data_IF_609678403251
#
_entry.id   IF_609678403251
#
_cell.length_a   1.000
_cell.length_b   1.000
_cell.length_c   1.000
_cell.angle_alpha   90.00
_cell.angle_beta   90.00
_cell.angle_gamma   90.00
#
_symmetry.space_group_name_H-M   'P 1'
#
loop_
_entity.id
_entity.type
_entity.pdbx_description
1 polymer ?
2 water ?
#
# COMPACT_ATOMS: atom_id res chain seq x y z
N UNK A 3 -0.20 16.13 14.26
CA UNK A 3 0.66 16.69 13.23
C UNK A 3 1.28 18.02 13.68
N UNK A 4 1.44 18.18 15.00
CA UNK A 4 2.11 19.36 15.53
C UNK A 4 3.63 19.28 15.37
N UNK A 5 4.16 18.12 15.00
CA UNK A 5 5.59 17.94 14.80
C UNK A 5 6.05 18.31 13.39
N UNK A 6 5.14 18.76 12.54
CA UNK A 6 5.47 18.95 11.13
C UNK A 6 6.01 20.37 10.93
N UNK A 7 7.25 20.45 10.49
CA UNK A 7 7.87 21.75 10.24
C UNK A 7 7.37 22.34 8.93
N UNK A 8 7.23 21.51 7.91
CA UNK A 8 6.76 21.94 6.60
C UNK A 8 6.29 20.72 5.84
N UNK A 9 5.38 20.95 4.89
CA UNK A 9 4.84 19.91 4.02
C UNK A 9 4.96 20.39 2.58
N UNK A 10 5.67 19.64 1.75
CA UNK A 10 5.98 20.03 0.38
C UNK A 10 5.13 19.20 -0.59
N UNK A 11 4.60 19.87 -1.61
CA UNK A 11 3.81 19.20 -2.63
C UNK A 11 4.75 18.75 -3.74
N UNK A 12 4.79 17.45 -4.00
CA UNK A 12 5.68 16.87 -5.00
C UNK A 12 4.90 15.83 -5.80
N UNK A 13 5.44 15.48 -6.97
CA UNK A 13 4.77 14.53 -7.83
C UNK A 13 4.58 13.18 -7.14
N UNK A 14 5.60 12.72 -6.41
CA UNK A 14 5.50 11.41 -5.77
C UNK A 14 4.40 11.41 -4.72
N UNK A 15 4.25 12.52 -4.02
CA UNK A 15 3.34 12.62 -2.90
C UNK A 15 3.85 13.65 -1.93
N UNK A 16 3.03 14.06 -0.98
CA UNK A 16 3.47 15.08 -0.02
C UNK A 16 4.70 14.60 0.73
N UNK A 17 5.64 15.52 0.95
CA UNK A 17 6.80 15.28 1.78
C UNK A 17 6.62 16.10 3.05
N UNK A 18 6.53 15.42 4.18
CA UNK A 18 6.36 16.06 5.47
C UNK A 18 7.68 16.02 6.23
N UNK A 19 8.08 17.17 6.76
CA UNK A 19 9.27 17.29 7.61
C UNK A 19 8.80 17.24 9.06
N UNK A 20 9.15 16.18 9.77
CA UNK A 20 8.57 15.88 11.07
C UNK A 20 9.61 15.81 12.16
N UNK A 21 9.34 16.48 13.28
CA UNK A 21 10.22 16.44 14.46
C UNK A 21 9.81 15.23 15.26
N UNK A 22 10.48 14.11 15.02
CA UNK A 22 10.23 12.91 15.80
C UNK A 22 11.31 11.88 15.51
N UNK A 23 11.43 10.93 16.43
CA UNK A 23 12.32 9.79 16.22
C UNK A 23 11.82 8.92 15.08
N UNK A 24 12.75 8.38 14.30
CA UNK A 24 12.39 7.46 13.23
C UNK A 24 11.71 6.21 13.78
N UNK A 25 12.03 5.84 15.02
CA UNK A 25 11.43 4.66 15.65
C UNK A 25 10.06 4.94 16.26
N UNK A 26 9.55 6.16 16.16
CA UNK A 26 8.22 6.54 16.63
C UNK A 26 7.31 6.68 15.42
N UNK A 27 6.69 5.59 14.95
CA UNK A 27 6.03 5.61 13.64
C UNK A 27 5.03 6.75 13.52
N UNK A 28 5.12 7.55 12.47
CA UNK A 28 4.08 8.53 12.22
C UNK A 28 2.75 7.83 11.95
N UNK A 29 1.64 8.45 12.35
CA UNK A 29 0.33 7.82 12.11
C UNK A 29 0.16 7.43 10.65
N UNK A 30 -0.14 6.16 10.41
CA UNK A 30 -0.36 5.68 9.07
C UNK A 30 0.85 5.09 8.37
N UNK A 31 2.05 5.31 8.90
CA UNK A 31 3.26 4.74 8.30
C UNK A 31 3.53 3.39 8.94
N UNK A 32 3.38 2.33 8.16
CA UNK A 32 3.71 1.00 8.63
C UNK A 32 5.07 0.56 8.10
N UNK A 33 5.71 1.41 7.30
CA UNK A 33 6.93 1.07 6.57
C UNK A 33 7.97 2.14 6.88
N UNK A 34 9.19 1.70 7.18
CA UNK A 34 10.27 2.60 7.56
C UNK A 34 11.44 2.38 6.61
N UNK A 35 12.24 3.43 6.45
CA UNK A 35 13.45 3.39 5.65
C UNK A 35 14.65 3.29 6.59
N UNK A 36 15.52 2.34 6.30
CA UNK A 36 16.81 2.23 6.97
C UNK A 36 17.87 2.92 6.12
N UNK A 37 18.63 3.80 6.75
CA UNK A 37 19.80 4.42 6.12
C UNK A 37 20.91 3.38 6.16
N UNK A 38 20.95 2.55 5.14
CA UNK A 38 21.75 1.33 5.16
C UNK A 38 23.06 1.49 4.39
N UNK A 39 23.95 0.52 4.61
CA UNK A 39 25.19 0.41 3.88
C UNK A 39 25.09 -0.73 2.87
N UNK A 40 26.06 -0.76 1.95
CA UNK A 40 25.98 -1.70 0.83
C UNK A 40 25.93 -3.15 1.30
N UNK A 41 26.57 -3.45 2.43
CA UNK A 41 26.53 -4.79 2.99
C UNK A 41 25.33 -5.09 3.85
N UNK A 42 24.45 -4.10 4.06
CA UNK A 42 23.22 -4.29 4.83
C UNK A 42 23.49 -4.74 6.26
N UNK A 43 24.61 -4.28 6.82
CA UNK A 43 25.01 -4.61 8.18
C UNK A 43 24.51 -3.55 9.15
N UNK A 44 24.33 -3.96 10.41
CA UNK A 44 23.96 -3.01 11.45
C UNK A 44 25.08 -2.01 11.67
N UNK A 45 24.72 -0.74 11.75
CA UNK A 45 25.68 0.31 12.01
C UNK A 45 25.30 1.12 13.23
N UNK A 46 25.64 2.39 13.22
CA UNK A 46 25.21 3.31 14.26
C UNK A 46 24.02 4.12 13.75
N UNK A 47 23.64 5.15 14.49
CA UNK A 47 22.60 6.05 14.02
C UNK A 47 21.30 5.33 13.79
N UNK A 48 20.64 5.70 12.68
CA UNK A 48 19.31 5.15 12.38
C UNK A 48 19.40 3.65 12.19
N UNK A 49 20.39 3.19 11.43
CA UNK A 49 20.55 1.76 11.20
C UNK A 49 20.71 1.01 12.51
N UNK A 50 21.50 1.57 13.43
CA UNK A 50 21.61 0.97 14.76
C UNK A 50 20.26 0.84 15.45
N UNK A 51 19.47 1.92 15.42
CA UNK A 51 18.19 1.90 16.12
C UNK A 51 17.26 0.83 15.55
N UNK A 52 17.19 0.70 14.22
CA UNK A 52 16.29 -0.28 13.62
C UNK A 52 16.72 -1.70 14.00
N UNK A 53 18.01 -1.99 13.84
CA UNK A 53 18.51 -3.31 14.21
C UNK A 53 18.38 -3.55 15.71
N UNK A 54 18.55 -2.50 16.51
CA UNK A 54 18.44 -2.65 17.96
C UNK A 54 17.07 -3.18 18.36
N UNK A 55 16.05 -2.91 17.55
CA UNK A 55 14.67 -3.25 17.90
C UNK A 55 14.14 -4.43 17.09
N UNK A 56 15.02 -5.19 16.45
CA UNK A 56 14.60 -6.28 15.58
C UNK A 56 15.22 -7.60 16.01
N UNK A 57 14.66 -8.67 15.48
CA UNK A 57 15.18 -9.98 15.71
C UNK A 57 16.37 -10.23 14.81
N UNK A 58 17.12 -11.27 15.23
CA UNK A 58 18.21 -11.76 14.29
C UNK A 58 17.77 -12.05 12.87
N UNK A 59 16.50 -12.41 12.67
CA UNK A 59 16.05 -12.73 11.33
C UNK A 59 16.26 -11.58 10.36
N UNK A 60 16.37 -10.35 10.86
CA UNK A 60 16.62 -9.22 9.96
C UNK A 60 18.03 -9.29 9.39
N UNK A 61 19.02 -9.57 10.24
CA UNK A 61 20.38 -9.76 9.74
C UNK A 61 20.44 -10.95 8.78
N UNK A 62 19.66 -12.00 9.06
CA UNK A 62 19.61 -13.15 8.17
C UNK A 62 19.05 -12.77 6.81
N UNK A 63 17.94 -12.02 6.80
CA UNK A 63 17.39 -11.57 5.53
C UNK A 63 18.37 -10.70 4.77
N UNK A 64 19.11 -9.84 5.49
CA UNK A 64 20.10 -9.00 4.81
C UNK A 64 21.27 -9.84 4.27
N UNK A 65 21.72 -10.86 5.02
CA UNK A 65 22.76 -11.74 4.49
C UNK A 65 22.35 -12.30 3.14
N UNK A 66 21.07 -12.66 2.99
CA UNK A 66 20.59 -13.23 1.75
C UNK A 66 20.52 -12.19 0.63
N UNK A 67 20.37 -10.92 0.98
CA UNK A 67 20.12 -9.88 0.00
C UNK A 67 21.35 -9.04 -0.33
N UNK A 68 22.34 -9.02 0.55
CA UNK A 68 23.49 -8.16 0.32
C UNK A 68 24.27 -8.62 -0.92
N UNK A 69 24.94 -7.69 -1.61
CA UNK A 69 24.96 -6.25 -1.35
C UNK A 69 23.79 -5.49 -1.96
N UNK A 70 23.46 -4.34 -1.39
CA UNK A 70 22.57 -3.37 -2.01
C UNK A 70 23.41 -2.24 -2.57
N UNK A 71 23.54 -2.11 -3.90
CA UNK A 71 24.42 -1.07 -4.44
C UNK A 71 24.00 0.32 -3.97
N UNK A 72 24.99 1.18 -3.83
CA UNK A 72 24.73 2.58 -3.54
C UNK A 72 23.74 3.14 -4.55
N UNK A 73 22.76 3.88 -4.05
CA UNK A 73 21.72 4.44 -4.87
C UNK A 73 20.50 3.57 -5.02
N UNK A 74 20.57 2.31 -4.62
CA UNK A 74 19.46 1.37 -4.70
C UNK A 74 18.82 1.17 -3.33
N UNK A 75 17.73 0.42 -3.34
CA UNK A 75 17.02 0.06 -2.12
C UNK A 75 16.49 -1.36 -2.25
N UNK A 76 16.31 -2.01 -1.10
CA UNK A 76 15.75 -3.36 -1.04
C UNK A 76 14.95 -3.48 0.26
N UNK A 77 13.87 -4.26 0.20
CA UNK A 77 12.94 -4.37 1.30
C UNK A 77 13.13 -5.69 2.05
N UNK A 78 12.82 -5.65 3.34
CA UNK A 78 12.72 -6.85 4.18
C UNK A 78 11.54 -6.65 5.11
N UNK A 79 11.01 -7.73 5.69
CA UNK A 79 10.10 -7.57 6.81
C UNK A 79 10.76 -6.76 7.92
N UNK A 80 9.93 -6.28 8.84
CA UNK A 80 10.42 -5.42 9.91
C UNK A 80 10.89 -6.14 11.16
N UNK A 81 10.47 -7.40 11.31
CA UNK A 81 10.92 -8.26 12.40
C UNK A 81 10.85 -7.57 13.76
N UNK A 82 9.69 -6.98 14.04
CA UNK A 82 9.42 -6.47 15.37
C UNK A 82 10.04 -5.13 15.70
N UNK A 83 10.56 -4.40 14.71
CA UNK A 83 11.16 -3.11 14.99
C UNK A 83 10.13 -1.99 15.16
N UNK A 84 8.84 -2.31 15.07
CA UNK A 84 7.78 -1.31 15.14
C UNK A 84 7.14 -1.00 13.81
N UNK A 85 7.68 -1.52 12.72
CA UNK A 85 7.14 -1.37 11.39
C UNK A 85 6.96 -2.74 10.77
N UNK A 86 6.00 -2.86 9.85
CA UNK A 86 5.80 -4.14 9.17
C UNK A 86 6.97 -4.45 8.23
N UNK A 87 7.55 -3.43 7.61
CA UNK A 87 8.62 -3.64 6.65
C UNK A 87 9.67 -2.54 6.77
N UNK A 88 10.88 -2.87 6.33
CA UNK A 88 12.00 -1.93 6.27
C UNK A 88 12.47 -1.82 4.83
N UNK A 89 12.63 -0.60 4.35
CA UNK A 89 13.25 -0.31 3.06
C UNK A 89 14.69 0.09 3.34
N UNK A 90 15.63 -0.81 3.04
CA UNK A 90 17.04 -0.50 3.19
C UNK A 90 17.52 0.26 1.97
N UNK A 91 17.85 1.53 2.14
CA UNK A 91 18.30 2.37 1.04
C UNK A 91 19.72 2.86 1.33
N UNK A 92 20.59 2.78 0.33
CA UNK A 92 22.01 3.05 0.49
C UNK A 92 22.33 4.39 -0.15
N UNK A 93 22.61 5.38 0.70
CA UNK A 93 23.09 6.68 0.28
C UNK A 93 24.60 6.62 0.02
N UNK A 94 25.09 7.44 -0.90
CA UNK A 94 26.55 7.54 -1.07
C UNK A 94 27.15 8.32 0.10
N UNK A 95 28.40 8.01 0.41
CA UNK A 95 29.20 8.90 1.21
C UNK A 95 29.41 10.21 0.44
N UNK A 96 29.44 11.32 1.14
CA UNK A 96 29.60 12.61 0.47
C UNK A 96 31.02 12.74 -0.07
N UNK A 97 31.21 12.96 -1.38
CA UNK A 97 32.57 13.11 -1.91
C UNK A 97 33.25 14.34 -1.31
N UNK A 98 34.53 14.19 -0.95
CA UNK A 98 35.21 15.23 -0.18
C UNK A 98 35.65 16.41 -1.03
N UNK A 99 35.93 16.20 -2.31
CA UNK A 99 36.29 17.32 -3.20
C UNK A 99 35.85 16.95 -4.61
N UNK A 100 34.99 17.75 -5.26
CA UNK A 100 34.44 17.33 -6.57
C UNK A 100 35.54 17.00 -7.58
N UNK A 101 35.19 16.52 -8.77
CA UNK A 101 33.84 16.44 -9.31
C UNK A 101 33.04 15.25 -8.82
N UNK A 102 33.60 14.41 -7.97
CA UNK A 102 32.78 13.32 -7.45
C UNK A 102 31.53 13.85 -6.76
N UNK A 103 31.54 15.11 -6.31
CA UNK A 103 30.42 15.67 -5.55
C UNK A 103 29.12 15.70 -6.37
N UNK A 104 29.13 16.35 -7.54
CA UNK A 104 27.95 16.28 -8.40
C UNK A 104 27.54 14.85 -8.70
N UNK A 105 28.51 13.95 -8.92
CA UNK A 105 28.15 12.55 -9.08
C UNK A 105 27.47 12.02 -7.83
N UNK A 106 27.91 12.47 -6.65
CA UNK A 106 27.35 11.97 -5.40
C UNK A 106 26.01 12.56 -5.07
N UNK A 107 25.74 13.80 -5.51
CA UNK A 107 24.40 14.35 -5.35
C UNK A 107 23.39 13.54 -6.14
N UNK A 108 23.75 13.16 -7.37
CA UNK A 108 22.84 12.35 -8.19
C UNK A 108 22.56 11.01 -7.52
N UNK A 109 23.57 10.42 -6.90
CA UNK A 109 23.38 9.12 -6.25
C UNK A 109 22.55 9.24 -4.99
N UNK A 110 22.65 10.36 -4.29
CA UNK A 110 21.79 10.61 -3.13
C UNK A 110 20.34 10.79 -3.57
N UNK A 111 20.11 11.57 -4.63
CA UNK A 111 18.76 11.67 -5.18
C UNK A 111 18.25 10.31 -5.63
N UNK A 112 19.13 9.51 -6.26
CA UNK A 112 18.72 8.20 -6.74
C UNK A 112 18.25 7.30 -5.61
N UNK A 113 18.96 7.32 -4.48
CA UNK A 113 18.54 6.51 -3.34
C UNK A 113 17.09 6.83 -2.95
N UNK A 114 16.77 8.13 -2.92
CA UNK A 114 15.39 8.53 -2.61
C UNK A 114 14.42 8.08 -3.69
N UNK A 115 14.80 8.22 -4.97
CA UNK A 115 13.95 7.74 -6.05
C UNK A 115 13.71 6.24 -5.93
N UNK A 116 14.75 5.50 -5.54
CA UNK A 116 14.63 4.06 -5.37
C UNK A 116 13.65 3.70 -4.26
N UNK A 117 13.67 4.46 -3.17
CA UNK A 117 12.68 4.25 -2.11
C UNK A 117 11.27 4.40 -2.67
N UNK A 118 11.03 5.49 -3.40
CA UNK A 118 9.68 5.79 -3.87
C UNK A 118 9.20 4.70 -4.80
N UNK A 119 10.01 4.37 -5.81
CA UNK A 119 9.62 3.34 -6.76
C UNK A 119 9.35 2.02 -6.07
N UNK A 120 10.18 1.65 -5.10
CA UNK A 120 9.96 0.41 -4.36
C UNK A 120 8.63 0.44 -3.62
N UNK A 121 8.39 1.51 -2.86
CA UNK A 121 7.13 1.63 -2.14
C UNK A 121 5.94 1.61 -3.09
N UNK A 122 6.03 2.32 -4.21
CA UNK A 122 4.94 2.31 -5.17
C UNK A 122 4.64 0.89 -5.64
N UNK A 123 5.69 0.11 -5.94
CA UNK A 123 5.50 -1.24 -6.42
C UNK A 123 4.87 -2.14 -5.37
N UNK A 124 5.09 -1.87 -4.10
CA UNK A 124 4.43 -2.63 -3.04
C UNK A 124 3.09 -2.00 -2.65
N UNK A 125 2.73 -0.87 -3.25
CA UNK A 125 1.52 -0.12 -2.91
C UNK A 125 1.53 0.28 -1.45
N UNK A 126 2.69 0.71 -0.96
CA UNK A 126 2.80 1.35 0.33
C UNK A 126 2.59 2.84 0.12
N UNK A 127 1.59 3.40 0.78
CA UNK A 127 1.20 4.79 0.55
C UNK A 127 1.99 5.78 1.38
N UNK A 128 2.51 5.36 2.54
CA UNK A 128 3.24 6.24 3.44
C UNK A 128 4.48 5.52 3.96
N UNK A 129 5.59 6.25 4.03
CA UNK A 129 6.87 5.71 4.44
C UNK A 129 7.54 6.69 5.38
N UNK A 130 7.99 6.21 6.52
CA UNK A 130 8.80 7.00 7.45
C UNK A 130 10.26 6.89 7.04
N UNK A 131 10.93 8.03 6.93
CA UNK A 131 12.24 8.10 6.30
C UNK A 131 13.17 9.02 7.09
N UNK A 132 14.41 8.62 7.29
CA UNK A 132 15.39 9.54 7.88
C UNK A 132 15.99 10.40 6.77
N UNK A 133 16.83 11.36 7.18
CA UNK A 133 17.59 12.14 6.21
C UNK A 133 18.77 11.28 5.78
N UNK A 134 18.57 10.57 4.67
CA UNK A 134 19.61 9.69 4.13
C UNK A 134 20.94 10.42 4.02
N UNK A 135 21.99 9.77 4.51
CA UNK A 135 23.33 10.26 4.38
C UNK A 135 23.72 11.35 5.35
N UNK A 136 22.80 11.80 6.19
CA UNK A 136 23.04 12.93 7.06
C UNK A 136 23.62 12.53 8.42
N UNK A 137 24.07 11.29 8.56
CA UNK A 137 24.85 10.92 9.71
C UNK A 137 26.32 10.76 9.37
N UNK A 138 26.87 9.56 9.59
CA UNK A 138 28.28 9.36 9.36
C UNK A 138 28.67 9.48 7.89
N UNK A 139 27.71 9.37 6.96
CA UNK A 139 28.05 9.45 5.54
C UNK A 139 28.32 10.88 5.07
N UNK A 140 28.08 11.88 5.93
CA UNK A 140 28.71 13.18 5.76
C UNK A 140 27.86 14.28 5.17
N UNK A 141 26.66 13.96 4.68
CA UNK A 141 25.81 15.00 4.11
C UNK A 141 25.14 15.80 5.22
N UNK A 142 24.84 17.05 4.93
CA UNK A 142 24.08 17.88 5.85
C UNK A 142 22.59 17.58 5.73
N UNK A 143 21.83 18.01 6.73
CA UNK A 143 20.38 17.84 6.67
C UNK A 143 19.79 18.56 5.47
N UNK A 144 20.33 19.74 5.12
CA UNK A 144 19.77 20.48 4.00
C UNK A 144 20.12 19.81 2.67
N UNK A 145 21.32 19.25 2.55
CA UNK A 145 21.66 18.52 1.34
C UNK A 145 20.76 17.31 1.16
N UNK A 146 20.45 16.62 2.25
CA UNK A 146 19.61 15.43 2.18
C UNK A 146 18.17 15.79 1.89
N UNK A 147 17.68 16.88 2.48
CA UNK A 147 16.32 17.32 2.19
C UNK A 147 16.20 17.78 0.75
N UNK A 148 17.15 18.59 0.29
CA UNK A 148 17.15 19.02 -1.11
C UNK A 148 17.10 17.80 -2.03
N UNK A 149 17.88 16.76 -1.72
CA UNK A 149 17.86 15.56 -2.55
C UNK A 149 16.50 14.90 -2.55
N UNK A 150 15.88 14.77 -1.37
CA UNK A 150 14.57 14.14 -1.30
C UNK A 150 13.54 14.96 -2.08
N UNK A 151 13.61 16.28 -1.97
CA UNK A 151 12.66 17.16 -2.64
C UNK A 151 12.93 17.25 -4.13
N UNK A 152 14.11 16.84 -4.59
CA UNK A 152 14.36 16.65 -6.01
C UNK A 152 13.90 15.28 -6.49
N UNK A 153 14.22 14.23 -5.71
CA UNK A 153 13.85 12.88 -6.11
C UNK A 153 12.35 12.71 -6.26
N UNK A 154 11.57 13.38 -5.41
CA UNK A 154 10.13 13.19 -5.42
C UNK A 154 9.44 13.91 -6.57
N UNK A 155 10.18 14.66 -7.38
CA UNK A 155 9.60 15.29 -8.57
C UNK A 155 9.39 14.27 -9.68
N UNK A 156 10.08 13.15 -9.63
CA UNK A 156 9.86 12.06 -10.59
C UNK A 156 8.55 11.38 -10.25
N UNK A 157 7.61 11.40 -11.20
CA UNK A 157 6.29 10.86 -10.93
C UNK A 157 6.34 9.34 -10.87
N UNK A 158 5.89 8.73 -9.79
CA UNK A 158 5.92 7.26 -9.70
C UNK A 158 4.63 6.63 -10.22
N UNK A 159 4.60 5.29 -10.26
CA UNK A 159 3.41 4.59 -10.72
C UNK A 159 2.25 4.76 -9.75
N UNK A 160 2.55 4.88 -8.46
CA UNK A 160 1.56 5.11 -7.42
C UNK A 160 2.11 6.12 -6.43
N UNK A 161 1.22 6.92 -5.84
CA UNK A 161 1.67 7.97 -4.94
C UNK A 161 2.29 7.38 -3.68
N UNK A 162 3.36 8.04 -3.22
CA UNK A 162 4.08 7.64 -2.02
C UNK A 162 4.39 8.92 -1.26
N UNK A 163 3.94 9.00 -0.02
CA UNK A 163 4.19 10.15 0.85
C UNK A 163 5.37 9.83 1.75
N UNK A 164 6.42 10.66 1.70
CA UNK A 164 7.57 10.51 2.57
C UNK A 164 7.38 11.36 3.83
N UNK A 165 7.35 10.70 4.99
CA UNK A 165 7.38 11.39 6.28
C UNK A 165 8.83 11.37 6.74
N UNK A 166 9.54 12.49 6.54
CA UNK A 166 10.94 12.56 6.91
C UNK A 166 11.05 12.94 8.38
N UNK A 167 11.74 12.10 9.15
CA UNK A 167 11.75 12.21 10.60
C UNK A 167 13.16 12.49 11.09
N UNK A 168 13.28 13.48 11.98
CA UNK A 168 14.52 13.76 12.64
C UNK A 168 14.10 14.31 13.99
N UNK A 169 14.70 13.83 15.09
CA UNK A 169 14.20 14.21 16.42
C UNK A 169 14.55 15.63 16.85
N UNK A 170 15.45 16.32 16.16
CA UNK A 170 15.91 17.65 16.59
C UNK A 170 15.20 18.73 15.78
N UNK A 171 14.42 19.57 16.47
CA UNK A 171 13.66 20.63 15.82
C UNK A 171 14.57 21.58 15.05
N UNK A 172 15.63 22.06 15.70
CA UNK A 172 16.49 23.06 15.09
C UNK A 172 17.10 22.55 13.79
N UNK A 173 17.52 21.28 13.77
CA UNK A 173 18.10 20.74 12.54
C UNK A 173 17.12 20.87 11.38
N UNK A 174 15.84 20.58 11.64
CA UNK A 174 14.85 20.59 10.56
C UNK A 174 14.43 22.00 10.16
N UNK A 175 14.23 22.88 11.14
CA UNK A 175 13.87 24.26 10.79
C UNK A 175 15.03 24.91 10.05
N UNK A 176 16.25 24.69 10.52
CA UNK A 176 17.42 25.17 9.80
C UNK A 176 17.43 24.67 8.36
N UNK A 177 17.25 23.36 8.17
CA UNK A 177 17.24 22.79 6.84
C UNK A 177 16.14 23.41 5.99
N UNK A 178 14.97 23.66 6.57
CA UNK A 178 13.86 24.19 5.80
C UNK A 178 14.12 25.61 5.31
N UNK A 179 15.07 26.32 5.93
CA UNK A 179 15.46 27.64 5.46
C UNK A 179 16.52 27.54 4.38
N UNK A 180 17.47 26.62 4.54
CA UNK A 180 18.58 26.53 3.59
C UNK A 180 18.15 26.06 2.22
N UNK A 181 17.12 25.22 2.14
CA UNK A 181 16.65 24.69 0.87
C UNK A 181 16.20 25.83 -0.03
N UNK A 182 15.22 26.64 0.39
CA UNK A 182 14.85 27.79 -0.46
C UNK A 182 15.98 28.80 -0.61
N UNK A 183 16.86 28.91 0.38
CA UNK A 183 17.94 29.89 0.32
C UNK A 183 18.89 29.59 -0.84
N UNK A 184 19.20 28.32 -1.07
CA UNK A 184 20.05 27.94 -2.20
C UNK A 184 19.51 28.55 -3.49
N UNK A 185 18.20 28.53 -3.68
CA UNK A 185 17.59 29.07 -4.90
C UNK A 185 17.42 30.59 -4.87
N UNK A 186 17.54 31.20 -3.70
CA UNK A 186 17.49 32.67 -3.58
C UNK A 186 18.81 33.32 -3.93
N UNK B 2 -14.52 -31.97 2.28
CA UNK B 2 -13.93 -30.64 2.27
C UNK B 2 -14.66 -29.72 1.29
N UNK B 3 -14.54 -28.41 1.54
CA UNK B 3 -15.01 -27.38 0.61
C UNK B 3 -16.53 -27.37 0.45
N UNK B 4 -17.26 -27.84 1.46
CA UNK B 4 -18.70 -28.00 1.31
C UNK B 4 -19.39 -26.66 1.05
N UNK B 5 -18.82 -25.55 1.50
CA UNK B 5 -19.44 -24.25 1.32
C UNK B 5 -19.22 -23.68 -0.08
N UNK B 6 -18.46 -24.35 -0.93
CA UNK B 6 -18.12 -23.84 -2.25
C UNK B 6 -19.19 -24.25 -3.25
N UNK B 7 -19.77 -23.26 -3.92
CA UNK B 7 -20.78 -23.53 -4.93
C UNK B 7 -20.13 -23.84 -6.28
N UNK B 8 -19.11 -23.07 -6.66
CA UNK B 8 -18.41 -23.28 -7.92
C UNK B 8 -17.04 -22.64 -7.79
N UNK B 9 -16.08 -23.18 -8.54
CA UNK B 9 -14.74 -22.62 -8.62
C UNK B 9 -14.38 -22.43 -10.07
N UNK B 10 -14.03 -21.20 -10.44
CA UNK B 10 -13.77 -20.80 -11.81
C UNK B 10 -12.27 -20.60 -12.00
N UNK B 11 -11.73 -21.15 -13.09
CA UNK B 11 -10.31 -21.00 -13.40
C UNK B 11 -10.13 -19.72 -14.20
N UNK B 12 -9.29 -18.82 -13.69
CA UNK B 12 -9.08 -17.52 -14.32
C UNK B 12 -7.61 -17.15 -14.20
N UNK B 13 -7.16 -16.28 -15.11
CA UNK B 13 -5.76 -15.88 -15.16
C UNK B 13 -5.26 -15.37 -13.82
N UNK B 14 -6.05 -14.54 -13.14
CA UNK B 14 -5.62 -14.01 -11.84
C UNK B 14 -5.39 -15.14 -10.85
N UNK B 15 -6.25 -16.15 -10.89
CA UNK B 15 -6.26 -17.21 -9.92
C UNK B 15 -7.67 -17.75 -9.83
N UNK B 16 -7.85 -18.86 -9.11
CA UNK B 16 -9.20 -19.43 -8.99
C UNK B 16 -10.14 -18.46 -8.28
N UNK B 17 -11.38 -18.42 -8.75
CA UNK B 17 -12.45 -17.66 -8.11
C UNK B 17 -13.39 -18.66 -7.49
N UNK B 18 -13.54 -18.62 -6.17
CA UNK B 18 -14.38 -19.54 -5.43
C UNK B 18 -15.63 -18.82 -4.96
N UNK B 19 -16.79 -19.38 -5.29
CA UNK B 19 -18.08 -18.85 -4.86
C UNK B 19 -18.45 -19.61 -3.60
N UNK B 20 -18.48 -18.91 -2.47
CA UNK B 20 -18.52 -19.55 -1.17
C UNK B 20 -19.72 -19.09 -0.37
N UNK B 21 -20.39 -20.03 0.28
CA UNK B 21 -21.54 -19.74 1.14
C UNK B 21 -21.00 -19.53 2.55
N UNK B 22 -20.78 -18.26 2.91
CA UNK B 22 -20.25 -17.91 4.23
C UNK B 22 -20.33 -16.41 4.39
N UNK B 23 -20.32 -15.96 5.66
CA UNK B 23 -20.19 -14.55 5.92
C UNK B 23 -18.85 -14.02 5.46
N UNK B 24 -18.83 -12.76 5.03
CA UNK B 24 -17.57 -12.10 4.71
C UNK B 24 -16.68 -12.03 5.94
N UNK B 25 -17.25 -11.98 7.13
CA UNK B 25 -16.48 -11.95 8.37
C UNK B 25 -16.16 -13.36 8.89
N UNK B 26 -16.32 -14.39 8.05
CA UNK B 26 -15.94 -15.76 8.38
C UNK B 26 -14.80 -16.13 7.44
N UNK B 27 -13.57 -15.73 7.74
CA UNK B 27 -12.48 -15.85 6.77
C UNK B 27 -12.33 -17.28 6.25
N UNK B 28 -12.29 -17.46 4.93
CA UNK B 28 -11.97 -18.78 4.40
C UNK B 28 -10.59 -19.21 4.89
N UNK B 29 -10.38 -20.51 5.06
CA UNK B 29 -9.09 -20.96 5.60
C UNK B 29 -7.93 -20.39 4.80
N UNK B 30 -6.96 -19.84 5.51
CA UNK B 30 -5.78 -19.28 4.89
C UNK B 30 -5.92 -17.86 4.39
N UNK B 31 -7.13 -17.29 4.42
CA UNK B 31 -7.36 -15.95 3.93
C UNK B 31 -7.12 -14.93 5.03
N UNK B 32 -6.14 -14.05 4.83
CA UNK B 32 -5.76 -13.03 5.80
C UNK B 32 -6.19 -11.63 5.37
N UNK B 33 -6.83 -11.49 4.21
CA UNK B 33 -7.19 -10.19 3.67
C UNK B 33 -8.66 -10.22 3.29
N UNK B 34 -9.36 -9.12 3.58
CA UNK B 34 -10.77 -9.01 3.26
C UNK B 34 -10.96 -7.75 2.42
N UNK B 35 -11.99 -7.76 1.59
CA UNK B 35 -12.40 -6.59 0.83
C UNK B 35 -13.56 -5.95 1.54
N UNK B 36 -13.51 -4.62 1.66
CA UNK B 36 -14.62 -3.81 2.12
C UNK B 36 -15.31 -3.20 0.91
N UNK B 37 -16.60 -3.45 0.76
CA UNK B 37 -17.39 -2.76 -0.26
C UNK B 37 -17.57 -1.32 0.17
N UNK B 38 -16.66 -0.45 -0.25
CA UNK B 38 -16.53 0.88 0.33
C UNK B 38 -17.14 1.94 -0.58
N UNK B 39 -17.36 3.12 0.01
CA UNK B 39 -17.74 4.31 -0.72
C UNK B 39 -16.50 5.19 -0.95
N UNK B 40 -16.68 6.21 -1.77
CA UNK B 40 -15.55 7.03 -2.21
C UNK B 40 -14.87 7.70 -1.02
N UNK B 41 -15.65 8.18 -0.05
CA UNK B 41 -15.10 8.80 1.14
C UNK B 41 -14.54 7.84 2.17
N UNK B 42 -14.60 6.53 1.92
CA UNK B 42 -14.02 5.53 2.81
C UNK B 42 -14.61 5.62 4.21
N UNK B 43 -15.85 6.07 4.33
CA UNK B 43 -16.52 6.20 5.62
C UNK B 43 -17.36 4.96 5.90
N UNK B 44 -17.59 4.71 7.19
CA UNK B 44 -18.34 3.53 7.60
C UNK B 44 -19.75 3.55 7.02
N UNK B 45 -20.30 2.35 6.83
CA UNK B 45 -21.63 2.21 6.28
C UNK B 45 -22.34 0.97 6.80
N UNK B 46 -23.34 0.50 6.07
CA UNK B 46 -24.08 -0.70 6.44
C UNK B 46 -23.54 -1.90 5.65
N UNK B 47 -24.25 -3.02 5.71
CA UNK B 47 -23.84 -4.20 4.95
C UNK B 47 -22.41 -4.60 5.30
N UNK B 48 -21.61 -4.84 4.26
CA UNK B 48 -20.25 -5.34 4.47
C UNK B 48 -19.40 -4.30 5.20
N UNK B 49 -19.46 -3.05 4.75
CA UNK B 49 -18.74 -1.98 5.41
C UNK B 49 -19.01 -1.98 6.91
N UNK B 50 -20.29 -2.02 7.29
CA UNK B 50 -20.62 -2.05 8.70
C UNK B 50 -19.97 -3.22 9.42
N UNK B 51 -20.08 -4.41 8.85
CA UNK B 51 -19.51 -5.59 9.49
C UNK B 51 -18.02 -5.41 9.77
N UNK B 52 -17.29 -4.89 8.80
CA UNK B 52 -15.84 -4.75 8.94
C UNK B 52 -15.50 -3.69 9.99
N UNK B 53 -16.17 -2.53 9.90
CA UNK B 53 -15.92 -1.46 10.85
C UNK B 53 -16.42 -1.79 12.25
N UNK B 54 -17.40 -2.70 12.36
CA UNK B 54 -18.04 -2.96 13.65
C UNK B 54 -17.03 -3.41 14.69
N UNK B 55 -16.06 -4.23 14.31
CA UNK B 55 -15.08 -4.78 15.23
C UNK B 55 -13.68 -4.20 15.04
N UNK B 56 -13.57 -3.06 14.36
CA UNK B 56 -12.29 -2.43 14.11
C UNK B 56 -12.06 -1.32 15.13
N UNK B 57 -10.80 -1.15 15.53
CA UNK B 57 -10.40 -0.06 16.41
C UNK B 57 -10.71 1.28 15.74
N UNK B 58 -10.71 2.38 16.49
CA UNK B 58 -10.87 3.70 15.85
C UNK B 58 -9.79 3.99 14.82
N UNK B 59 -8.66 3.29 14.87
CA UNK B 59 -7.56 3.54 13.96
C UNK B 59 -7.91 3.25 12.51
N UNK B 60 -8.94 2.44 12.26
CA UNK B 60 -9.34 2.18 10.89
C UNK B 60 -9.92 3.42 10.22
N UNK B 61 -10.78 4.14 10.94
CA UNK B 61 -11.32 5.38 10.42
C UNK B 61 -10.22 6.42 10.18
N UNK B 62 -9.24 6.48 11.09
CA UNK B 62 -8.14 7.42 10.94
C UNK B 62 -7.28 7.08 9.73
N UNK B 63 -6.98 5.80 9.54
CA UNK B 63 -6.25 5.38 8.35
C UNK B 63 -7.02 5.71 7.09
N UNK B 64 -8.36 5.53 7.12
CA UNK B 64 -9.16 5.83 5.95
C UNK B 64 -9.16 7.33 5.64
N UNK B 65 -9.19 8.18 6.68
CA UNK B 65 -9.16 9.62 6.45
C UNK B 65 -7.90 10.01 5.67
N UNK B 66 -6.77 9.39 5.99
CA UNK B 66 -5.51 9.74 5.34
C UNK B 66 -5.50 9.32 3.88
N UNK B 67 -6.28 8.31 3.50
CA UNK B 67 -6.29 7.82 2.13
C UNK B 67 -7.45 8.36 1.29
N UNK B 68 -8.47 8.93 1.92
CA UNK B 68 -9.67 9.33 1.18
C UNK B 68 -9.38 10.56 0.32
N UNK B 69 -10.05 10.69 -0.83
CA UNK B 69 -11.05 9.77 -1.39
C UNK B 69 -10.45 8.62 -2.18
N UNK B 70 -11.18 7.51 -2.31
CA UNK B 70 -10.79 6.42 -3.19
C UNK B 70 -11.75 6.43 -4.37
N UNK B 71 -11.33 6.85 -5.56
CA UNK B 71 -12.30 7.00 -6.66
C UNK B 71 -12.99 5.68 -7.00
N UNK B 72 -14.24 5.79 -7.44
CA UNK B 72 -14.98 4.65 -7.93
C UNK B 72 -14.15 3.87 -8.94
N UNK B 73 -14.06 2.56 -8.74
CA UNK B 73 -13.26 1.70 -9.57
C UNK B 73 -11.86 1.47 -9.07
N UNK B 74 -11.45 2.13 -7.99
CA UNK B 74 -10.13 1.95 -7.40
C UNK B 74 -10.24 1.29 -6.04
N UNK B 75 -9.08 0.98 -5.46
CA UNK B 75 -9.00 0.27 -4.19
C UNK B 75 -7.75 0.71 -3.44
N UNK B 76 -7.86 0.74 -2.12
CA UNK B 76 -6.76 1.08 -1.23
C UNK B 76 -6.75 0.08 -0.09
N UNK B 77 -5.60 -0.06 0.56
CA UNK B 77 -5.39 -1.02 1.62
C UNK B 77 -5.17 -0.31 2.95
N UNK B 78 -5.71 -0.90 4.01
CA UNK B 78 -5.41 -0.50 5.37
C UNK B 78 -5.12 -1.76 6.18
N UNK B 79 -4.49 -1.61 7.34
CA UNK B 79 -4.49 -2.71 8.30
C UNK B 79 -5.91 -3.08 8.69
N UNK B 80 -6.10 -4.33 9.11
CA UNK B 80 -7.41 -4.77 9.55
C UNK B 80 -7.76 -4.29 10.94
N UNK B 81 -6.77 -3.91 11.75
CA UNK B 81 -7.00 -3.48 13.13
C UNK B 81 -7.66 -4.64 13.86
N UNK B 82 -8.89 -4.50 14.31
CA UNK B 82 -9.47 -5.60 15.06
C UNK B 82 -10.38 -6.54 14.30
N UNK B 83 -10.65 -6.28 13.01
CA UNK B 83 -11.83 -6.84 12.36
C UNK B 83 -11.77 -8.34 12.13
N UNK B 84 -10.67 -9.02 12.43
CA UNK B 84 -10.57 -10.44 12.18
C UNK B 84 -9.78 -10.82 10.95
N UNK B 85 -9.31 -9.83 10.19
CA UNK B 85 -8.38 -9.99 9.08
C UNK B 85 -7.15 -9.14 9.36
N UNK B 86 -6.03 -9.53 8.74
CA UNK B 86 -4.81 -8.76 8.90
C UNK B 86 -4.87 -7.45 8.14
N UNK B 87 -5.50 -7.45 6.96
CA UNK B 87 -5.60 -6.26 6.14
C UNK B 87 -6.97 -6.18 5.51
N UNK B 88 -7.38 -4.95 5.17
CA UNK B 88 -8.62 -4.68 4.48
C UNK B 88 -8.29 -3.99 3.16
N UNK B 89 -8.86 -4.48 2.07
CA UNK B 89 -8.86 -3.77 0.80
C UNK B 89 -10.20 -3.06 0.68
N UNK B 90 -10.17 -1.74 0.62
CA UNK B 90 -11.37 -0.92 0.45
C UNK B 90 -11.54 -0.66 -1.05
N UNK B 91 -12.57 -1.24 -1.64
CA UNK B 91 -12.84 -1.11 -3.07
C UNK B 91 -14.20 -0.44 -3.25
N UNK B 92 -14.29 0.44 -4.24
CA UNK B 92 -15.45 1.29 -4.42
C UNK B 92 -16.15 0.87 -5.71
N UNK B 93 -17.34 0.26 -5.55
CA UNK B 93 -18.15 -0.15 -6.68
C UNK B 93 -18.97 1.03 -7.19
N UNK B 94 -19.26 1.08 -8.48
CA UNK B 94 -20.21 2.08 -8.99
C UNK B 94 -21.62 1.71 -8.58
N UNK B 95 -22.47 2.73 -8.49
CA UNK B 95 -23.90 2.52 -8.34
C UNK B 95 -24.46 2.06 -9.68
N UNK B 96 -25.43 1.17 -9.63
CA UNK B 96 -26.06 0.58 -10.82
C UNK B 96 -26.99 1.58 -11.48
N UNK B 97 -26.69 2.07 -12.68
CA UNK B 97 -27.58 3.05 -13.32
C UNK B 97 -28.90 2.42 -13.72
N UNK B 98 -29.98 3.21 -13.61
CA UNK B 98 -31.28 2.77 -14.10
C UNK B 98 -31.38 2.97 -15.61
N UNK B 99 -30.85 4.10 -16.11
CA UNK B 99 -30.78 4.38 -17.54
C UNK B 99 -30.10 3.19 -18.21
N UNK B 100 -30.82 2.43 -19.02
CA UNK B 100 -30.19 1.27 -19.68
C UNK B 100 -29.06 1.66 -20.62
N UNK B 101 -29.06 2.88 -21.15
CA UNK B 101 -27.98 3.33 -22.02
C UNK B 101 -26.66 3.51 -21.27
N UNK B 102 -26.72 3.68 -19.95
CA UNK B 102 -25.54 3.87 -19.12
C UNK B 102 -25.06 2.59 -18.49
N UNK B 103 -25.71 1.46 -18.79
CA UNK B 103 -25.38 0.21 -18.13
C UNK B 103 -23.95 -0.22 -18.41
N UNK B 104 -23.50 -0.08 -19.66
CA UNK B 104 -22.19 -0.63 -20.03
C UNK B 104 -21.08 0.16 -19.37
N UNK B 105 -21.24 1.48 -19.23
CA UNK B 105 -20.27 2.27 -18.48
C UNK B 105 -20.19 1.80 -17.02
N UNK B 106 -21.34 1.51 -16.41
CA UNK B 106 -21.32 1.03 -15.05
C UNK B 106 -20.68 -0.34 -14.91
N UNK B 107 -20.94 -1.23 -15.86
CA UNK B 107 -20.34 -2.56 -15.81
C UNK B 107 -18.82 -2.47 -15.88
N UNK B 108 -18.29 -1.57 -16.72
CA UNK B 108 -16.85 -1.42 -16.82
C UNK B 108 -16.24 -0.94 -15.50
N UNK B 109 -16.92 -0.03 -14.82
CA UNK B 109 -16.43 0.44 -13.54
C UNK B 109 -16.49 -0.64 -12.46
N UNK B 110 -17.49 -1.52 -12.55
CA UNK B 110 -17.57 -2.65 -11.62
C UNK B 110 -16.44 -3.64 -11.88
N UNK B 111 -16.20 -3.97 -13.14
CA UNK B 111 -15.05 -4.81 -13.46
C UNK B 111 -13.76 -4.13 -13.02
N UNK B 112 -13.68 -2.81 -13.18
CA UNK B 112 -12.47 -2.10 -12.79
C UNK B 112 -12.22 -2.26 -11.29
N UNK B 113 -13.26 -2.11 -10.47
CA UNK B 113 -13.07 -2.27 -9.03
C UNK B 113 -12.44 -3.63 -8.73
N UNK B 114 -12.95 -4.68 -9.36
CA UNK B 114 -12.42 -6.02 -9.15
C UNK B 114 -10.98 -6.12 -9.63
N UNK B 115 -10.67 -5.52 -10.79
CA UNK B 115 -9.29 -5.51 -11.28
C UNK B 115 -8.38 -4.79 -10.28
N UNK B 116 -8.87 -3.71 -9.68
CA UNK B 116 -8.07 -2.96 -8.72
C UNK B 116 -7.78 -3.80 -7.48
N UNK B 117 -8.75 -4.59 -7.05
CA UNK B 117 -8.53 -5.48 -5.91
C UNK B 117 -7.41 -6.47 -6.22
N UNK B 118 -7.45 -7.07 -7.40
CA UNK B 118 -6.44 -8.07 -7.75
C UNK B 118 -5.06 -7.43 -7.83
N UNK B 119 -4.97 -6.27 -8.49
CA UNK B 119 -3.67 -5.63 -8.71
C UNK B 119 -3.04 -5.20 -7.39
N UNK B 120 -3.87 -4.68 -6.47
CA UNK B 120 -3.38 -4.30 -5.15
C UNK B 120 -2.90 -5.52 -4.37
N UNK B 121 -3.69 -6.59 -4.39
CA UNK B 121 -3.27 -7.82 -3.70
C UNK B 121 -1.98 -8.36 -4.28
N UNK B 122 -1.85 -8.35 -5.62
CA UNK B 122 -0.63 -8.86 -6.24
C UNK B 122 0.57 -7.98 -5.88
N UNK B 123 0.38 -6.68 -5.80
CA UNK B 123 1.48 -5.80 -5.42
C UNK B 123 1.89 -6.02 -3.97
N UNK B 124 0.92 -6.30 -3.10
CA UNK B 124 1.20 -6.57 -1.69
C UNK B 124 1.61 -8.01 -1.44
N UNK B 125 1.53 -8.88 -2.46
CA UNK B 125 1.87 -10.29 -2.33
C UNK B 125 0.92 -11.01 -1.39
N UNK B 126 -0.36 -10.73 -1.53
CA UNK B 126 -1.42 -11.46 -0.85
C UNK B 126 -2.00 -12.46 -1.85
N UNK B 127 -1.96 -13.75 -1.48
CA UNK B 127 -2.35 -14.79 -2.41
C UNK B 127 -3.86 -15.02 -2.43
N UNK B 128 -4.54 -14.72 -1.33
CA UNK B 128 -5.96 -15.01 -1.21
C UNK B 128 -6.65 -13.80 -0.61
N UNK B 129 -7.84 -13.50 -1.13
CA UNK B 129 -8.59 -12.33 -0.71
C UNK B 129 -10.06 -12.74 -0.57
N UNK B 130 -10.63 -12.52 0.61
CA UNK B 130 -12.06 -12.73 0.80
C UNK B 130 -12.77 -11.47 0.34
N UNK B 131 -13.81 -11.65 -0.48
CA UNK B 131 -14.42 -10.52 -1.13
C UNK B 131 -15.92 -10.74 -1.19
N UNK B 132 -16.71 -9.72 -0.92
CA UNK B 132 -18.17 -9.85 -1.06
C UNK B 132 -18.55 -9.61 -2.51
N UNK B 133 -19.83 -9.78 -2.80
CA UNK B 133 -20.35 -9.40 -4.11
C UNK B 133 -20.38 -7.88 -4.19
N UNK B 134 -19.29 -7.28 -4.68
CA UNK B 134 -19.20 -5.84 -4.83
C UNK B 134 -20.40 -5.28 -5.56
N UNK B 135 -20.92 -4.15 -5.07
CA UNK B 135 -22.00 -3.44 -5.70
C UNK B 135 -23.36 -4.07 -5.55
N UNK B 136 -23.47 -5.23 -4.91
CA UNK B 136 -24.69 -6.00 -4.93
C UNK B 136 -25.63 -5.69 -3.78
N UNK B 137 -25.36 -4.64 -3.02
CA UNK B 137 -26.28 -4.27 -1.96
C UNK B 137 -27.08 -3.03 -2.27
N UNK B 138 -26.81 -1.96 -1.52
CA UNK B 138 -27.46 -0.69 -1.78
C UNK B 138 -27.08 -0.13 -3.14
N UNK B 139 -25.93 -0.55 -3.68
CA UNK B 139 -25.44 0.00 -4.93
C UNK B 139 -26.15 -0.61 -6.15
N UNK B 140 -27.02 -1.60 -5.96
CA UNK B 140 -28.06 -1.90 -6.93
C UNK B 140 -27.79 -3.05 -7.88
N UNK B 141 -26.56 -3.57 -7.92
CA UNK B 141 -26.25 -4.67 -8.82
C UNK B 141 -26.76 -5.99 -8.26
N UNK B 142 -27.05 -6.92 -9.17
CA UNK B 142 -27.45 -8.25 -8.73
C UNK B 142 -26.22 -9.10 -8.42
N UNK B 143 -26.45 -10.19 -7.70
CA UNK B 143 -25.36 -11.13 -7.43
C UNK B 143 -24.75 -11.63 -8.73
N UNK B 144 -25.60 -11.96 -9.72
CA UNK B 144 -25.10 -12.45 -10.99
C UNK B 144 -24.27 -11.40 -11.71
N UNK B 145 -24.72 -10.13 -11.70
CA UNK B 145 -23.95 -9.08 -12.34
C UNK B 145 -22.61 -8.89 -11.65
N UNK B 146 -22.59 -8.98 -10.32
CA UNK B 146 -21.35 -8.83 -9.58
C UNK B 146 -20.40 -9.98 -9.88
N UNK B 147 -20.92 -11.21 -9.85
CA UNK B 147 -20.08 -12.37 -10.16
C UNK B 147 -19.55 -12.29 -11.57
N UNK B 148 -20.40 -11.92 -12.53
CA UNK B 148 -19.94 -11.79 -13.92
C UNK B 148 -18.80 -10.78 -14.02
N UNK B 149 -18.90 -9.67 -13.29
CA UNK B 149 -17.83 -8.68 -13.32
C UNK B 149 -16.55 -9.23 -12.73
N UNK B 150 -16.64 -9.96 -11.61
CA UNK B 150 -15.45 -10.57 -11.04
C UNK B 150 -14.81 -11.54 -12.01
N UNK B 151 -15.63 -12.36 -12.68
CA UNK B 151 -15.13 -13.38 -13.57
C UNK B 151 -14.56 -12.79 -14.86
N UNK B 152 -14.93 -11.56 -15.20
CA UNK B 152 -14.30 -10.87 -16.31
C UNK B 152 -13.02 -10.16 -15.89
N UNK B 153 -13.05 -9.51 -14.72
CA UNK B 153 -11.89 -8.78 -14.24
C UNK B 153 -10.71 -9.72 -14.02
N UNK B 154 -10.96 -10.93 -13.52
CA UNK B 154 -9.88 -11.87 -13.25
C UNK B 154 -9.30 -12.47 -14.52
N UNK B 155 -9.82 -12.11 -15.70
CA UNK B 155 -9.20 -12.54 -16.94
C UNK B 155 -7.92 -11.78 -17.22
N UNK B 156 -7.74 -10.61 -16.62
CA UNK B 156 -6.52 -9.84 -16.72
C UNK B 156 -5.43 -10.50 -15.90
N UNK B 157 -4.33 -10.88 -16.54
CA UNK B 157 -3.26 -11.57 -15.83
C UNK B 157 -2.52 -10.57 -14.94
N UNK B 158 -2.39 -10.86 -13.64
CA UNK B 158 -1.67 -9.94 -12.75
C UNK B 158 -0.23 -10.34 -12.51
N UNK B 159 0.49 -9.53 -11.72
CA UNK B 159 1.92 -9.75 -11.51
C UNK B 159 2.18 -10.99 -10.67
N UNK B 160 1.31 -11.26 -9.70
CA UNK B 160 1.37 -12.46 -8.88
C UNK B 160 -0.03 -13.04 -8.86
N UNK B 161 -0.14 -14.32 -8.52
CA UNK B 161 -1.46 -14.92 -8.47
C UNK B 161 -2.25 -14.47 -7.25
N UNK B 162 -3.54 -14.21 -7.48
CA UNK B 162 -4.49 -13.80 -6.45
C UNK B 162 -5.75 -14.62 -6.65
N UNK B 163 -6.16 -15.34 -5.61
CA UNK B 163 -7.39 -16.12 -5.61
C UNK B 163 -8.47 -15.37 -4.87
N UNK B 164 -9.56 -15.06 -5.56
CA UNK B 164 -10.70 -14.37 -4.97
C UNK B 164 -11.68 -15.39 -4.40
N UNK B 165 -11.96 -15.27 -3.11
CA UNK B 165 -13.01 -16.07 -2.47
C UNK B 165 -14.21 -15.16 -2.30
N UNK B 166 -15.18 -15.30 -3.19
CA UNK B 166 -16.37 -14.45 -3.15
C UNK B 166 -17.37 -15.06 -2.17
N UNK B 167 -17.72 -14.30 -1.14
CA UNK B 167 -18.41 -14.81 0.03
C UNK B 167 -19.78 -14.16 0.11
N UNK B 168 -20.81 -14.99 0.28
CA UNK B 168 -22.14 -14.51 0.55
C UNK B 168 -22.84 -15.58 1.37
N UNK B 169 -23.54 -15.19 2.45
CA UNK B 169 -24.05 -16.20 3.39
C UNK B 169 -25.30 -16.95 2.91
N UNK B 170 -25.92 -16.56 1.79
CA UNK B 170 -27.15 -17.17 1.34
C UNK B 170 -26.87 -18.10 0.17
N UNK B 171 -27.09 -19.40 0.38
CA UNK B 171 -26.83 -20.39 -0.67
C UNK B 171 -27.69 -20.13 -1.90
N UNK B 172 -28.99 -19.91 -1.70
CA UNK B 172 -29.90 -19.70 -2.82
C UNK B 172 -29.42 -18.54 -3.70
N UNK B 173 -28.94 -17.46 -3.07
CA UNK B 173 -28.42 -16.33 -3.84
C UNK B 173 -27.28 -16.76 -4.74
N UNK B 174 -26.38 -17.59 -4.22
CA UNK B 174 -25.17 -17.96 -4.98
C UNK B 174 -25.45 -19.04 -6.00
N UNK B 175 -26.27 -20.04 -5.65
CA UNK B 175 -26.60 -21.06 -6.64
C UNK B 175 -27.39 -20.45 -7.80
N UNK B 176 -28.29 -19.52 -7.50
CA UNK B 176 -28.98 -18.78 -8.56
C UNK B 176 -27.99 -18.04 -9.45
N UNK B 177 -27.10 -17.25 -8.85
CA UNK B 177 -26.11 -16.53 -9.63
C UNK B 177 -25.28 -17.49 -10.48
N UNK B 178 -24.97 -18.67 -9.94
CA UNK B 178 -24.13 -19.61 -10.68
C UNK B 178 -24.86 -20.15 -11.91
N UNK B 179 -26.18 -20.01 -11.97
CA UNK B 179 -26.94 -20.39 -13.15
C UNK B 179 -27.06 -19.23 -14.13
N UNK B 180 -27.23 -18.02 -13.60
CA UNK B 180 -27.44 -16.87 -14.47
C UNK B 180 -26.18 -16.48 -15.23
N UNK B 181 -25.01 -16.75 -14.67
CA UNK B 181 -23.74 -16.41 -15.32
C UNK B 181 -23.67 -17.15 -16.65
N UNK B 182 -23.72 -18.48 -16.68
CA UNK B 182 -23.69 -19.16 -17.98
C UNK B 182 -24.95 -18.92 -18.81
N UNK B 183 -26.09 -18.63 -18.19
CA UNK B 183 -27.27 -18.28 -18.98
C UNK B 183 -27.02 -17.07 -19.86
N UNK B 184 -26.12 -16.18 -19.44
CA UNK B 184 -25.78 -15.01 -20.23
C UNK B 184 -25.08 -15.39 -21.53
N UNK B 185 -24.04 -16.22 -21.44
CA UNK B 185 -23.32 -16.66 -22.63
C UNK B 185 -24.21 -17.48 -23.56
N UNK B 186 -25.15 -18.25 -22.98
CA UNK B 186 -26.11 -19.03 -23.76
C UNK B 186 -26.98 -18.16 -24.65
N UNK B 187 -26.92 -16.83 -24.48
CA UNK B 187 -27.75 -15.88 -25.22
C UNK B 187 -27.66 -15.99 -26.74
#
# INVERSE_FOLDING_TARGET
>A
MADSDIVESYARAAGPVHLRVRDIMDPPPGCKVVVNAANEGLLAGSGVCGAIFANATPALAADCRRLAPCPTGEAVATPGHGCGYTHIIHAVAPRRPRDPAALEEGEALLERAYRSIVALAAARRWACVACPLLGAGVYGWSAAESLRAALAATRTEPAERVSLHICHPDRATLTHASVLVPLEHHHHHH
>B
MADSDIVESYARAAGPVHLRVRDIMDPPPGCKVVVNAANEGLLAGSGVCGAIFANATPALAADCRRLAPCPTGEAVATPGHGCGYTHIIHAVAPRRPRDPAALEEGEALLERAYRSIVALAAARRWACVACPLLGAGVYGWSAAESLRAALAATRTEPAERVSLHICHPDRATLTHASVLVPLEHHHHHH
#
